data_IF_430499306863
#
_entry.id   IF_430499306863
#
_cell.length_a   1.000
_cell.length_b   1.000
_cell.length_c   1.000
_cell.angle_alpha   90.00
_cell.angle_beta   90.00
_cell.angle_gamma   90.00
#
_symmetry.space_group_name_H-M   'P 1'
#
loop_
_entity.id
_entity.type
_entity.pdbx_description
1 polymer ?
#
# COMPACT_ATOMS: atom_id res chain seq x y z
N UNK A 1 1.16 -17.73 -0.76
CA UNK A 1 0.73 -19.13 -0.92
C UNK A 1 -1.02 -19.34 -0.57
N UNK A 2 -1.32 -20.34 -1.37
CA UNK A 2 -2.84 -20.42 -1.47
C UNK A 2 -2.86 -22.28 -0.94
N UNK A 3 -3.90 -22.15 -0.09
CA UNK A 3 -4.34 -23.58 0.91
C UNK A 3 -5.55 -24.30 -0.03
N UNK A 4 -5.89 -25.08 -0.15
CA UNK A 4 -6.86 -25.62 -0.59
C UNK A 4 -7.69 -27.15 -0.25
N UNK A 5 -8.36 -27.39 -0.58
CA UNK A 5 -9.51 -28.61 -0.06
C UNK A 5 -9.81 -28.68 -1.75
N UNK A 6 -10.78 -30.05 -1.70
CA UNK A 6 -11.28 -30.61 -2.93
C UNK A 6 -12.36 -29.82 -3.40
N UNK A 7 -12.76 -28.49 -2.14
CA UNK A 7 -13.80 -27.75 -2.87
C UNK A 7 -13.44 -26.42 -2.50
N UNK A 8 -12.49 -26.01 -1.44
CA UNK A 8 -12.22 -24.42 -0.92
C UNK A 8 -10.95 -24.35 -1.49
N UNK A 9 -10.56 -23.41 -1.17
CA UNK A 9 -9.45 -22.49 -0.74
C UNK A 9 -9.26 -21.01 -0.51
N UNK A 10 -8.24 -20.54 -0.02
CA UNK A 10 -8.00 -18.89 0.56
C UNK A 10 -6.40 -18.95 0.58
N UNK A 11 -6.30 -17.71 -0.02
CA UNK A 11 -4.86 -17.02 0.44
C UNK A 11 -4.22 -16.69 1.76
N UNK A 12 -3.24 -16.91 1.53
CA UNK A 12 -1.90 -16.67 2.94
C UNK A 12 -2.07 -15.41 3.61
N UNK A 13 -1.87 -14.40 3.95
CA UNK A 13 -1.68 -12.85 4.57
C UNK A 13 -0.66 -13.12 3.39
N UNK A 14 1.07 -13.59 3.17
CA UNK A 14 1.92 -13.71 2.49
C UNK A 14 1.49 -13.63 0.84
N UNK A 15 0.19 -14.78 0.43
CA UNK A 15 -0.49 -14.21 -0.91
C UNK A 15 -0.99 -12.68 -0.96
N UNK A 16 -1.87 -12.52 -0.15
CA UNK A 16 -2.51 -11.07 -0.40
C UNK A 16 -0.64 -10.47 -0.56
N UNK A 17 0.03 -9.77 0.32
CA UNK A 17 1.16 -9.27 -0.15
C UNK A 17 2.13 -9.22 -1.29
N UNK A 18 2.14 -10.10 -2.16
CA UNK A 18 2.61 -10.58 -2.83
C UNK A 18 1.80 -10.29 -4.28
N UNK A 19 0.37 -10.43 -4.06
CA UNK A 19 -0.57 -9.98 -4.99
C UNK A 19 -0.64 -8.51 -5.33
N UNK A 20 -0.54 -7.74 -3.86
CA UNK A 20 -1.08 -6.77 -3.99
C UNK A 20 0.27 -5.64 -4.71
N UNK A 21 1.54 -6.25 -4.65
CA UNK A 21 2.97 -6.21 -5.23
C UNK A 21 2.82 -6.51 -6.92
N UNK A 22 2.37 -7.36 -7.22
CA UNK A 22 2.16 -7.52 -8.59
C UNK A 22 1.34 -6.83 -9.26
N UNK A 23 -0.34 -6.89 -8.72
CA UNK A 23 -1.30 -6.30 -9.66
C UNK A 23 -0.78 -4.36 -9.79
N UNK A 24 -0.10 -3.79 -8.42
CA UNK A 24 0.23 -2.51 -8.66
C UNK A 24 1.84 -2.40 -8.86
N UNK A 25 2.09 -2.57 -9.65
CA UNK A 25 3.26 -2.66 -10.18
C UNK A 25 3.33 -1.56 -11.40
N UNK A 26 3.82 -0.62 -11.43
CA UNK A 26 4.05 0.51 -12.78
C UNK A 26 5.09 0.29 -13.76
N UNK A 27 4.83 1.44 -14.68
CA UNK A 27 5.80 0.90 -16.02
C UNK A 27 7.23 1.55 -16.19
N UNK A 28 7.36 2.58 -14.91
CA UNK A 28 8.64 3.31 -14.50
C UNK A 28 8.84 3.48 -13.19
N UNK A 29 9.95 3.10 -12.49
CA UNK A 29 9.84 3.48 -10.80
C UNK A 29 10.48 4.92 -10.35
N UNK A 30 10.15 5.40 -9.86
CA UNK A 30 9.82 6.51 -9.45
C UNK A 30 11.26 6.85 -8.12
N UNK A 31 12.06 7.55 -7.90
CA UNK A 31 12.75 7.77 -6.73
C UNK A 31 11.90 8.35 -5.60
N UNK A 32 12.20 7.78 -4.32
CA UNK A 32 11.84 7.98 -3.26
C UNK A 32 12.75 8.65 -1.91
N UNK A 33 12.20 10.18 -0.97
CA UNK A 33 13.32 10.54 -0.55
C UNK A 33 12.00 10.12 1.13
N UNK A 34 12.86 9.65 2.39
CA UNK A 34 12.59 9.56 3.19
C UNK A 34 12.91 10.77 4.22
N UNK A 35 11.92 11.59 4.21
CA UNK A 35 12.76 12.78 5.12
C UNK A 35 14.40 13.63 4.79
N UNK A 36 14.37 13.23 3.18
CA UNK A 36 15.28 13.74 2.44
C UNK A 36 16.65 12.92 2.17
N UNK A 37 16.58 11.29 2.89
CA UNK A 37 17.31 9.92 2.62
C UNK A 37 16.38 9.46 1.37
N UNK A 38 16.89 8.59 1.00
CA UNK A 38 16.59 7.43 0.16
C UNK A 38 17.02 6.16 1.20
N UNK A 39 17.60 6.09 2.41
CA UNK A 39 16.96 5.03 3.31
C UNK A 39 16.10 4.33 3.02
N UNK A 40 15.59 3.31 3.32
CA UNK A 40 14.31 2.73 4.02
C UNK A 40 14.50 1.95 4.85
N UNK A 41 13.48 1.65 6.18
CA UNK A 41 13.32 1.58 6.98
C UNK A 41 13.79 2.08 8.28
N UNK A 42 14.19 3.44 8.79
CA UNK A 42 14.31 4.40 9.65
C UNK A 42 12.84 4.68 10.42
N UNK A 43 12.91 4.15 11.67
CA UNK A 43 11.61 4.22 12.59
C UNK A 43 10.51 3.57 11.57
N UNK A 44 10.77 2.35 11.26
CA UNK A 44 9.80 1.39 11.19
C UNK A 44 9.17 1.89 9.57
N UNK A 45 9.33 2.81 8.89
CA UNK A 45 9.33 2.86 7.46
C UNK A 45 9.54 2.28 6.08
N UNK A 46 8.77 2.06 5.20
CA UNK A 46 9.31 1.81 3.93
C UNK A 46 8.72 2.06 3.02
N UNK A 47 9.02 2.47 1.86
CA UNK A 47 8.37 3.48 0.97
C UNK A 47 9.28 2.89 -0.70
N UNK A 48 8.18 2.48 -1.40
CA UNK A 48 8.47 2.92 -3.15
C UNK A 48 7.61 3.64 -3.64
N UNK A 49 8.17 4.04 -4.91
CA UNK A 49 6.80 4.35 -5.75
C UNK A 49 7.36 4.07 -7.20
N UNK A 50 5.92 3.93 -8.36
CA UNK A 50 6.40 3.90 -9.87
C UNK A 50 4.96 4.72 -10.15
N UNK A 51 5.64 5.16 -11.36
CA UNK A 51 4.43 5.66 -12.55
C UNK A 51 4.07 4.37 -13.35
N UNK A 52 2.60 4.24 -13.50
CA UNK A 52 2.13 3.11 -13.98
C UNK A 52 1.06 4.78 -15.32
N UNK A 53 2.13 4.48 -16.75
CA UNK A 53 2.05 5.86 -17.27
C UNK A 53 0.93 5.14 -18.13
N UNK A 54 0.66 4.15 -18.66
CA UNK A 54 -0.85 3.79 -19.57
C UNK A 54 -1.90 4.03 -18.70
N UNK A 55 -1.98 4.32 -17.04
CA UNK A 55 -3.53 4.78 -16.26
C UNK A 55 -2.85 6.48 -15.86
N UNK A 56 -1.90 6.64 -15.84
CA UNK A 56 -1.79 8.07 -15.66
C UNK A 56 -1.72 7.99 -13.90
N UNK A 57 -1.42 7.13 -13.29
CA UNK A 57 -1.39 6.80 -12.02
C UNK A 57 -0.07 7.01 -11.18
N UNK A 58 0.34 7.59 -10.06
CA UNK A 58 1.78 7.62 -8.97
C UNK A 58 1.10 5.48 -8.32
N UNK A 59 1.87 5.07 -8.39
CA UNK A 59 1.75 4.22 -7.37
C UNK A 59 2.75 4.34 -5.93
N UNK A 60 2.12 4.53 -4.54
CA UNK A 60 2.87 3.94 -3.59
C UNK A 60 2.33 3.24 -3.02
N UNK A 61 3.91 2.61 -2.85
CA UNK A 61 3.94 1.26 -1.47
C UNK A 61 4.62 1.80 -0.31
N UNK A 62 3.50 1.72 0.38
CA UNK A 62 4.02 2.21 2.10
C UNK A 62 3.87 0.99 2.71
N UNK A 63 5.15 0.47 4.26
CA UNK A 63 4.83 -0.12 4.70
C UNK A 63 5.48 0.16 6.14
N UNK A 64 4.65 0.16 7.37
CA UNK A 64 4.43 0.20 8.26
C UNK A 64 4.90 -1.11 9.29
N UNK A 65 5.77 -1.17 9.84
CA UNK A 65 6.10 -2.26 11.00
C UNK A 65 6.02 -2.16 12.24
N UNK A 66 6.11 -1.01 12.44
CA UNK A 66 6.08 -0.53 13.92
C UNK A 66 4.45 -0.81 14.61
N UNK A 67 4.16 -1.07 15.84
CA UNK A 67 3.25 -1.26 16.56
C UNK A 67 1.99 -0.20 16.81
N UNK A 68 2.67 1.18 16.41
CA UNK A 68 1.71 2.76 16.31
C UNK A 68 1.64 2.94 15.18
N UNK A 69 0.63 3.82 14.63
CA UNK A 69 0.23 4.10 13.58
C UNK A 69 1.41 5.42 13.26
N UNK A 70 1.41 5.56 12.24
CA UNK A 70 2.45 6.98 11.69
C UNK A 70 1.41 7.32 10.71
N UNK A 71 1.78 9.15 10.49
CA UNK A 71 1.61 10.03 9.83
C UNK A 71 2.48 10.09 8.44
N UNK A 72 2.23 9.83 7.47
CA UNK A 72 3.26 10.21 6.28
C UNK A 72 2.60 11.40 5.62
N UNK A 73 3.56 12.39 5.75
CA UNK A 73 3.63 13.44 4.73
C UNK A 73 4.16 12.86 3.08
N UNK A 74 3.17 12.94 1.98
CA UNK A 74 3.28 12.85 1.12
C UNK A 74 3.75 13.54 0.41
N UNK A 75 4.78 14.11 -0.57
CA UNK A 75 5.04 15.24 -1.47
C UNK A 75 5.35 14.92 -2.54
N UNK A 76 4.29 14.58 -3.75
CA UNK A 76 4.34 14.09 -4.96
C UNK A 76 4.69 15.41 -5.94
N UNK A 77 6.40 15.68 -6.00
CA UNK A 77 7.28 16.47 -6.73
C UNK A 77 6.88 16.59 -8.61
N UNK A 78 6.91 17.69 -9.16
CA UNK A 78 5.89 17.25 -10.29
C UNK A 78 4.89 17.09 -10.76
N UNK A 79 3.65 16.72 -9.86
CA UNK A 79 2.50 16.34 -10.27
C UNK A 79 1.33 17.51 -10.02
N UNK A 80 1.18 18.00 -11.44
CA UNK A 80 0.45 19.40 -11.65
C UNK A 80 -1.33 18.78 -11.35
N UNK A 81 -1.53 18.24 -11.45
CA UNK A 81 -2.91 17.45 -10.63
C UNK A 81 -3.10 16.93 -9.45
N UNK A 82 -3.76 18.14 -8.60
CA UNK A 82 -4.17 18.01 -7.26
C UNK A 82 -6.01 17.87 -7.38
N UNK A 83 -6.26 17.66 -6.26
CA UNK A 83 -7.71 17.52 -6.18
C UNK A 83 -8.63 16.23 -6.64
N UNK A 84 -7.94 15.43 -6.89
CA UNK A 84 -8.69 13.80 -7.66
C UNK A 84 -8.77 12.90 -6.07
N UNK A 85 -9.77 12.40 -6.84
CA UNK A 85 -9.55 10.98 -5.76
C UNK A 85 -8.91 10.12 -6.09
N UNK A 86 -7.87 9.19 -5.37
CA UNK A 86 -7.45 8.03 -5.84
C UNK A 86 -8.24 7.06 -4.82
N UNK A 87 -6.75 5.51 -4.59
CA UNK A 87 -7.76 4.70 -4.08
C UNK A 87 -6.38 4.40 -2.85
N UNK A 88 -6.85 3.68 -1.95
CA UNK A 88 -6.18 3.01 -1.03
C UNK A 88 -6.55 1.96 -0.65
N UNK A 89 -4.99 0.75 -0.66
CA UNK A 89 -5.52 -0.83 -0.29
C UNK A 89 -4.42 -0.82 0.58
N UNK A 90 -5.46 -1.25 1.30
CA UNK A 90 -5.15 -1.75 2.85
C UNK A 90 -4.80 -3.27 3.34
N UNK A 91 -3.46 -3.62 3.95
CA UNK A 91 -3.32 -4.74 4.55
C UNK A 91 -3.00 -4.93 5.94
N UNK A 92 -3.48 -4.82 6.60
CA UNK A 92 -3.32 -4.54 8.17
C UNK A 92 -3.98 -5.72 9.28
N UNK A 93 -2.82 -5.80 9.91
CA UNK A 93 -2.77 -7.07 11.06
C UNK A 93 -2.55 -6.59 12.81
N UNK A 94 -3.60 -6.10 13.37
CA UNK A 94 -2.67 -5.60 15.08
C UNK A 94 -2.31 -7.24 15.76
N UNK A 95 -2.52 -8.23 15.37
CA UNK A 95 -2.65 -9.69 15.86
C UNK A 95 -1.06 -10.42 14.47
N UNK A 96 -0.39 -10.76 14.96
CA UNK A 96 0.92 -11.19 14.52
C UNK A 96 0.62 -12.53 13.73
N UNK A 97 -0.25 -13.01 14.72
CA UNK A 97 -0.35 -14.69 14.30
C UNK A 97 -1.56 -14.88 13.33
N UNK A 98 -2.20 -13.88 13.06
CA UNK A 98 -3.69 -14.00 12.55
C UNK A 98 -3.44 -14.77 11.30
N UNK A 99 -3.62 -15.34 10.80
CA UNK A 99 -3.78 -16.25 9.42
C UNK A 99 -5.87 -16.24 8.95
N UNK A 100 -5.64 -16.72 7.42
CA UNK A 100 -7.07 -16.89 7.01
C UNK A 100 -7.21 -18.44 7.10
N UNK A 101 -8.41 -19.15 6.68
CA UNK A 101 -8.49 -20.58 7.15
C UNK A 101 -9.52 -21.20 6.07
N UNK A 102 -10.12 -22.20 5.68
CA UNK A 102 -11.00 -22.64 5.30
C UNK A 102 -12.67 -22.23 5.52
N UNK A 103 -12.83 -21.51 7.12
CA UNK A 103 -14.14 -21.47 7.74
C UNK A 103 -13.95 -20.00 7.84
N UNK A 104 -12.50 -19.35 7.88
CA UNK A 104 -12.25 -17.53 7.17
C UNK A 104 -11.31 -17.23 6.29
N UNK A 105 -12.00 -17.23 4.79
CA UNK A 105 -10.63 -17.53 3.87
C UNK A 105 -10.81 -16.28 3.66
N UNK A 106 -10.90 -14.80 4.10
CA UNK A 106 -10.92 -13.42 3.90
C UNK A 106 -10.74 -12.63 5.39
N UNK A 107 -10.54 -13.23 6.54
CA UNK A 107 -10.53 -12.74 7.72
C UNK A 107 -8.91 -11.62 7.32
N UNK A 108 -8.28 -11.95 7.10
CA UNK A 108 -7.04 -11.18 6.32
C UNK A 108 -7.11 -10.97 5.44
N UNK A 109 -7.70 -9.79 4.29
CA UNK A 109 -7.44 -9.47 2.84
C UNK A 109 -7.24 -8.08 3.10
N UNK A 110 -6.82 -7.68 1.62
CA UNK A 110 -6.51 -5.89 1.54
C UNK A 110 -8.13 -5.29 1.44
N UNK A 111 -8.54 -4.08 2.11
CA UNK A 111 -9.51 -3.54 1.72
C UNK A 111 -8.89 -1.91 0.75
N UNK A 112 -9.96 -2.24 0.04
CA UNK A 112 -9.93 -0.94 -0.77
C UNK A 112 -10.63 0.20 0.22
N UNK A 113 -10.02 1.37 0.02
CA UNK A 113 -11.16 2.96 0.26
C UNK A 113 -10.44 3.97 -0.49
N UNK A 114 -11.41 4.96 -0.71
CA UNK A 114 -11.60 6.06 -1.22
C UNK A 114 -10.14 7.26 -0.59
N UNK A 115 -9.75 7.21 -1.37
CA UNK A 115 -7.81 7.95 -0.85
C UNK A 115 -8.62 9.77 -1.88
N UNK A 116 -8.50 10.73 -0.11
CA UNK A 116 -8.94 11.65 -0.78
C UNK A 116 -6.92 12.41 -0.91
N UNK A 117 -7.16 13.48 -2.49
CA UNK A 117 -5.64 13.94 -2.47
C UNK A 117 -5.72 15.26 -2.78
N UNK A 118 -5.90 16.25 -2.03
CA UNK A 118 -5.81 16.90 -1.84
C UNK A 118 -4.93 18.55 -2.56
N UNK A 119 -4.12 18.14 -3.13
CA UNK A 119 -3.06 18.51 -3.38
C UNK A 119 -1.79 17.89 -3.58
N UNK A 120 -0.85 18.67 -4.27
CA UNK A 120 0.65 17.55 -5.13
C UNK A 120 1.12 17.26 -3.12
N UNK A 121 0.44 17.53 -2.27
CA UNK A 121 0.75 17.27 -0.86
C UNK A 121 -0.15 16.81 -0.17
N UNK A 122 -0.13 15.40 0.50
CA UNK A 122 -1.01 15.68 1.94
C UNK A 122 -0.64 14.83 2.58
N UNK A 123 -1.38 14.58 3.58
CA UNK A 123 -0.66 13.23 5.47
C UNK A 123 -1.89 12.51 4.55
N UNK A 124 -1.14 11.54 4.78
CA UNK A 124 -1.94 9.68 4.97
C UNK A 124 -1.59 9.20 6.26
N UNK A 125 -2.60 9.03 7.04
CA UNK A 125 -2.46 7.79 8.04
C UNK A 125 -2.25 6.45 7.77
N UNK A 126 -0.78 6.28 8.15
CA UNK A 126 -0.90 4.68 8.35
C UNK A 126 -1.15 3.85 9.62
N UNK A 127 -1.22 2.39 9.56
CA UNK A 127 -2.11 2.14 10.10
C UNK A 127 -1.02 1.09 11.01
N UNK A 128 -0.78 0.77 12.23
CA UNK A 128 0.24 -0.20 12.74
C UNK A 128 0.08 -1.41 11.68
N UNK A 129 1.42 -2.02 11.64
CA UNK A 129 1.73 -3.68 11.25
C UNK A 129 0.94 -3.90 9.61
N UNK A 130 0.85 -2.63 9.00
CA UNK A 130 0.04 -2.12 7.27
C UNK A 130 1.08 -2.28 6.36
N UNK A 131 0.50 -2.80 5.26
CA UNK A 131 0.97 -2.75 3.99
C UNK A 131 -0.24 -1.89 3.20
N UNK A 132 -0.08 -0.58 2.93
CA UNK A 132 -0.72 -0.11 1.87
C UNK A 132 -0.26 0.24 0.35
N UNK A 133 -0.97 0.43 -0.45
CA UNK A 133 -0.56 0.90 -1.81
C UNK A 133 -1.49 2.07 -2.03
N UNK A 134 -1.02 2.88 -2.58
CA UNK A 134 -1.99 4.41 -2.73
C UNK A 134 -1.60 4.79 -4.17
N UNK A 135 -2.79 4.34 -5.10
CA UNK A 135 -2.80 4.96 -6.42
C UNK A 135 -3.70 6.06 -6.45
N UNK A 136 -2.90 6.76 -7.20
CA UNK A 136 -2.89 8.35 -7.08
C UNK A 136 -2.85 9.15 -8.44
N UNK A 137 -3.73 9.72 -9.09
CA UNK A 137 -4.21 9.83 -10.53
C UNK A 137 -2.60 11.23 -10.07
N UNK A 138 -2.12 10.90 -11.25
CA UNK A 138 -1.11 12.42 -11.90
C UNK A 138 -1.35 12.68 -13.24
N UNK A 139 -2.58 12.66 -13.75
CA UNK A 139 -2.95 13.65 -14.93
C UNK A 139 -4.50 14.20 -14.93
#
# INVERSE_FOLDING_TARGET
MIWFDNLRSYGTPNYYVQKMFSVNKGTRQLPVLLDGSTRNGEGDLYASASLDESLGEVIVKLVNTGSASKDARITLAGAQHAGKHGRAIVLQSEDLKAENSLTQPTKLAPIEKQLEVPGGEFIYSLLPRSFTVLRIPSR
#
